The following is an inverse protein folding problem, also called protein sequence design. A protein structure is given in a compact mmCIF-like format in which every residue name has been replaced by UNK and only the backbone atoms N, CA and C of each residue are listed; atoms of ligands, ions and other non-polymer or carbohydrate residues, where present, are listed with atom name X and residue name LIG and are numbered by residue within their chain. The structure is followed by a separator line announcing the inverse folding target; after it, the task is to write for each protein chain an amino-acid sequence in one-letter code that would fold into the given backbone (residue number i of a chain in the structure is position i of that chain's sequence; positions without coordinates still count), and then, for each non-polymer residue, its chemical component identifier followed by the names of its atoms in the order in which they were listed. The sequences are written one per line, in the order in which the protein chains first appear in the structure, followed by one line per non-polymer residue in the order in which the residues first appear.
data_IF_323531956855
#
_entry.id   IF_323531956855
#
_cell.length_a   1.000
_cell.length_b   1.000
_cell.length_c   1.000
_cell.angle_alpha   90.00
_cell.angle_beta   90.00
_cell.angle_gamma   90.00
#
_symmetry.space_group_name_H-M   'P 1'
#
loop_
_entity.id
_entity.type
_entity.pdbx_description
1 polymer ?
#
# COMPACT_ATOMS: atom_id res chain seq x y z
N UNK A 1 -36.17 -17.00 -22.85
CA UNK A 1 -35.20 -16.21 -22.88
C UNK A 1 -35.45 -15.59 -21.55
N UNK A 2 -34.87 -15.71 -20.48
CA UNK A 2 -34.70 -15.46 -19.17
C UNK A 2 -33.72 -15.62 -18.31
N UNK A 3 -33.01 -16.79 -18.66
CA UNK A 3 -31.88 -17.27 -17.93
C UNK A 3 -30.58 -16.96 -17.85
N UNK A 4 -30.70 -16.49 -19.47
CA UNK A 4 -28.79 -15.35 -19.63
C UNK A 4 -28.84 -14.09 -19.10
N UNK A 5 -29.77 -13.61 -18.48
CA UNK A 5 -29.77 -12.30 -17.55
C UNK A 5 -29.17 -12.45 -16.15
N UNK A 6 -29.70 -13.45 -15.69
CA UNK A 6 -29.17 -13.95 -14.03
C UNK A 6 -27.75 -14.14 -14.55
N UNK A 7 -27.36 -14.66 -15.49
CA UNK A 7 -25.83 -15.11 -15.46
C UNK A 7 -24.75 -13.93 -15.72
N UNK A 8 -25.06 -12.93 -16.14
CA UNK A 8 -24.50 -11.85 -16.27
C UNK A 8 -24.05 -10.83 -15.30
N UNK A 9 -25.26 -10.85 -14.15
CA UNK A 9 -24.69 -10.14 -13.19
C UNK A 9 -23.69 -10.65 -12.09
N UNK A 10 -23.47 -11.46 -12.29
CA UNK A 10 -22.03 -11.96 -11.08
C UNK A 10 -20.63 -12.20 -11.77
N UNK A 11 -20.81 -11.50 -13.06
CA UNK A 11 -18.81 -11.09 -13.42
C UNK A 11 -19.01 -9.80 -12.88
N UNK A 12 -19.49 -8.90 -12.49
CA UNK A 12 -19.26 -7.21 -12.51
C UNK A 12 -18.72 -7.09 -11.61
N UNK A 13 -18.57 -8.41 -10.08
CA UNK A 13 -18.12 -7.54 -9.01
C UNK A 13 -16.86 -8.41 -8.80
N UNK A 14 -16.20 -8.65 -9.58
CA UNK A 14 -14.81 -8.62 -10.23
C UNK A 14 -13.92 -7.58 -9.86
N UNK A 15 -14.12 -6.60 -9.23
CA UNK A 15 -14.07 -5.44 -8.96
C UNK A 15 -12.35 -6.28 -8.40
N UNK A 16 -11.28 -6.02 -9.29
CA UNK A 16 -9.91 -6.46 -9.48
C UNK A 16 -9.66 -5.33 -7.83
N UNK A 17 -9.39 -6.19 -6.79
CA UNK A 17 -8.41 -6.30 -5.59
C UNK A 17 -6.99 -5.76 -6.27
N UNK A 18 -7.38 -4.43 -7.04
CA UNK A 18 -5.42 -4.18 -6.68
C UNK A 18 -4.86 -4.03 -5.91
N UNK A 19 -3.86 -4.77 -5.44
CA UNK A 19 -2.98 -4.88 -4.62
C UNK A 19 -2.13 -4.10 -4.93
N UNK A 20 -2.54 -2.50 -5.32
CA UNK A 20 -1.12 -1.52 -5.62
C UNK A 20 -0.76 -1.17 -4.26
N UNK A 21 0.08 -1.53 -4.19
CA UNK A 21 1.17 -0.60 -3.13
C UNK A 21 1.18 0.68 -3.29
N UNK A 22 0.84 1.23 -4.68
CA UNK A 22 1.19 2.85 -4.63
C UNK A 22 -0.71 3.16 -4.83
N UNK A 23 -0.82 4.03 -4.28
CA UNK A 23 -1.89 5.23 -5.14
C UNK A 23 -1.68 6.66 -5.41
N UNK A 24 -2.55 6.79 -6.23
CA UNK A 24 -2.08 8.37 -6.48
C UNK A 24 -3.42 9.37 -6.23
N UNK A 25 -3.47 10.34 -5.52
CA UNK A 25 -4.33 11.13 -4.70
C UNK A 25 -4.16 12.94 -5.56
N UNK A 26 -5.53 12.48 -6.21
CA UNK A 26 -5.14 13.40 -7.35
C UNK A 26 -5.49 15.07 -6.69
N UNK A 27 -4.48 16.03 -7.24
CA UNK A 27 -4.25 17.49 -6.69
C UNK A 27 -5.33 18.26 -6.88
N UNK A 28 -6.21 18.71 -5.59
CA UNK A 28 -7.41 19.73 -5.99
C UNK A 28 -7.29 21.01 -7.08
N UNK A 29 -7.00 20.84 -7.85
CA UNK A 29 -6.24 21.46 -8.87
C UNK A 29 -7.08 21.99 -10.20
N UNK A 30 -7.52 22.95 -10.74
CA UNK A 30 -8.21 23.03 -12.15
C UNK A 30 -7.65 22.48 -13.18
N UNK A 31 -8.50 21.90 -13.94
CA UNK A 31 -8.42 20.67 -14.91
C UNK A 31 -7.75 21.82 -16.39
N UNK A 32 -6.04 21.52 -16.11
CA UNK A 32 -5.68 22.45 -17.06
C UNK A 32 -4.16 22.59 -16.18
N UNK A 33 -3.92 23.12 -15.15
CA UNK A 33 -2.76 23.80 -14.62
C UNK A 33 -2.33 23.07 -13.96
N UNK A 34 -0.91 23.00 -14.18
CA UNK A 34 -0.09 22.46 -13.80
C UNK A 34 0.43 22.37 -11.95
N UNK A 35 0.21 21.31 -10.75
CA UNK A 35 0.01 22.25 -9.22
C UNK A 35 1.49 22.85 -9.11
N UNK A 36 1.86 23.76 -8.82
CA UNK A 36 3.11 24.27 -7.62
C UNK A 36 3.29 23.47 -6.57
N UNK A 37 2.27 22.89 -6.14
CA UNK A 37 1.95 22.56 -4.72
C UNK A 37 1.28 21.43 -4.65
N UNK A 38 1.36 20.23 -3.56
CA UNK A 38 0.17 19.25 -3.37
C UNK A 38 0.02 19.45 -1.93
N UNK A 39 -1.84 19.13 -1.69
CA UNK A 39 -2.15 19.25 -0.23
C UNK A 39 -2.38 17.61 0.02
N UNK A 40 -1.87 17.13 1.23
CA UNK A 40 -1.86 16.02 1.76
C UNK A 40 -3.47 15.77 2.61
N UNK A 41 -4.01 14.69 2.88
CA UNK A 41 -4.63 14.31 3.58
C UNK A 41 -4.97 14.73 5.17
N UNK A 42 -3.89 15.07 5.81
CA UNK A 42 -3.73 15.86 6.93
C UNK A 42 -3.52 17.35 6.63
N UNK A 43 -3.49 17.57 5.81
CA UNK A 43 -4.04 19.29 5.23
C UNK A 43 -2.35 19.86 4.99
N UNK A 44 -1.19 19.13 4.96
CA UNK A 44 -0.05 19.73 4.85
C UNK A 44 0.38 19.95 3.45
N UNK A 45 0.96 21.16 3.15
CA UNK A 45 1.14 21.76 1.28
C UNK A 45 2.70 21.11 1.43
N UNK A 46 2.77 20.04 0.45
CA UNK A 46 4.00 19.80 -0.23
C UNK A 46 4.95 20.63 -1.34
N UNK A 47 6.01 20.89 -1.64
CA UNK A 47 6.13 21.61 -3.08
C UNK A 47 6.43 20.67 -3.93
N UNK A 48 5.83 20.74 -5.67
CA UNK A 48 6.47 20.17 -6.38
C UNK A 48 7.48 19.31 -6.08
N UNK A 49 7.90 18.30 -6.82
CA UNK A 49 8.75 17.19 -6.57
C UNK A 49 9.30 16.63 -5.00
N UNK A 50 8.97 17.47 -3.96
CA UNK A 50 9.37 17.09 -2.69
C UNK A 50 8.22 15.78 -2.54
N UNK A 51 9.51 14.77 -1.88
CA UNK A 51 9.08 13.23 -1.12
C UNK A 51 8.95 13.67 0.20
N UNK A 52 8.36 12.84 0.98
CA UNK A 52 8.26 12.63 2.60
C UNK A 52 7.79 11.40 2.93
N UNK A 53 7.72 10.69 3.92
CA UNK A 53 7.22 9.25 4.55
C UNK A 53 5.85 10.54 5.78
N UNK A 54 4.96 9.42 5.14
CA UNK A 54 3.75 9.16 6.41
C UNK A 54 3.91 8.05 7.86
N UNK A 55 3.47 8.53 8.27
CA UNK A 55 3.26 7.35 9.78
C UNK A 55 2.28 6.59 9.04
N UNK A 56 2.01 6.17 8.26
CA UNK A 56 1.15 5.06 7.07
C UNK A 56 2.08 3.71 7.14
N UNK A 57 3.50 4.20 6.92
CA UNK A 57 4.96 3.26 6.14
C UNK A 57 4.78 3.35 5.11
N UNK A 58 4.33 4.87 3.97
CA UNK A 58 4.49 4.93 3.01
C UNK A 58 5.43 6.25 2.82
N UNK A 59 5.83 6.09 1.50
CA UNK A 59 7.21 7.09 0.78
C UNK A 59 5.94 8.01 -0.23
N UNK A 60 5.82 8.92 -0.25
CA UNK A 60 4.99 10.36 -0.35
C UNK A 60 5.61 10.53 -1.67
N UNK A 61 5.32 11.21 -2.78
CA UNK A 61 6.20 12.69 -3.46
C UNK A 61 4.31 13.08 -4.13
N UNK A 62 5.48 14.54 -4.73
CA UNK A 62 4.17 15.60 -5.06
C UNK A 62 4.89 15.92 -6.62
N UNK A 63 4.05 14.90 -7.47
CA UNK A 63 4.50 15.21 -9.07
C UNK A 63 2.75 16.33 -9.52
N UNK A 64 2.91 16.64 -11.05
CA UNK A 64 1.99 16.78 -11.82
C UNK A 64 0.40 16.62 -11.81
N UNK A 65 0.56 15.63 -11.90
CA UNK A 65 -0.47 14.94 -11.55
C UNK A 65 -1.43 14.63 -9.83
N UNK A 66 -0.29 15.41 -9.06
CA UNK A 66 -1.50 14.96 -7.71
C UNK A 66 0.29 14.20 -6.91
N UNK A 67 -0.60 13.70 -5.95
CA UNK A 67 0.11 12.80 -4.87
C UNK A 67 0.36 11.75 -5.32
N UNK A 68 1.79 10.95 -5.16
CA UNK A 68 1.97 9.67 -5.50
C UNK A 68 2.88 8.66 -4.54
N UNK A 69 1.64 7.83 -3.55
CA UNK A 69 2.47 7.53 -2.53
C UNK A 69 2.20 5.71 -2.11
N UNK A 70 3.28 5.34 -2.07
CA UNK A 70 3.42 3.77 -2.06
C UNK A 70 3.58 3.02 -0.54
N UNK A 71 3.72 2.39 -0.65
CA UNK A 71 3.92 1.33 0.97
C UNK A 71 5.88 1.19 0.49
N UNK A 72 6.49 1.96 1.69
CA UNK A 72 7.54 1.52 1.82
C UNK A 72 7.93 -0.19 2.29
N UNK A 73 7.03 -0.77 3.06
CA UNK A 73 7.00 -2.07 4.13
C UNK A 73 7.16 -3.23 3.23
N UNK A 74 8.37 -3.94 3.29
CA UNK A 74 9.14 -5.08 2.97
C UNK A 74 8.02 -6.61 3.93
N UNK A 75 7.13 -7.26 2.74
CA UNK A 75 6.40 -8.30 3.72
C UNK A 75 7.04 -9.52 3.64
N UNK A 76 7.39 -10.52 4.63
CA UNK A 76 7.86 -11.71 4.74
C UNK A 76 6.82 -12.24 3.13
N UNK A 77 7.40 -13.31 2.25
CA UNK A 77 6.93 -13.80 1.56
C UNK A 77 6.75 -14.90 1.37
N UNK A 78 8.12 -15.60 2.28
CA UNK A 78 7.95 -17.63 1.99
C UNK A 78 8.77 -17.30 3.27
N UNK A 79 7.99 -18.28 4.49
CA UNK A 79 8.61 -18.87 5.71
C UNK A 79 7.96 -19.90 6.00
N UNK A 80 7.51 -20.63 7.00
CA UNK A 80 7.12 -21.57 7.59
C UNK A 80 6.02 -21.28 8.54
N UNK A 81 4.80 -20.53 7.59
CA UNK A 81 3.88 -20.75 7.92
C UNK A 81 2.96 -21.28 9.30
N UNK A 82 3.58 -22.65 9.42
CA UNK A 82 2.78 -23.65 10.12
C UNK A 82 3.23 -23.47 11.72
N UNK A 83 4.59 -23.01 11.52
CA UNK A 83 5.40 -22.87 12.75
C UNK A 83 5.51 -21.80 13.21
N UNK A 84 5.62 -20.73 12.34
CA UNK A 84 6.24 -19.23 12.49
C UNK A 84 4.89 -18.18 12.05
N UNK A 85 5.07 -17.34 13.00
CA UNK A 85 3.91 -15.91 12.87
C UNK A 85 5.04 -14.61 12.73
N UNK A 86 4.01 -13.86 11.54
CA UNK A 86 4.56 -12.06 11.36
C UNK A 86 4.41 -11.81 12.06
N UNK A 87 4.94 -10.35 12.71
CA UNK A 87 5.12 -9.23 13.76
C UNK A 87 4.91 -7.65 12.64
N UNK A 88 4.41 -7.17 12.47
CA UNK A 88 4.67 -5.66 11.79
C UNK A 88 4.85 -4.93 13.38
N UNK A 89 5.93 -4.23 13.07
CA UNK A 89 6.12 -3.20 13.95
C UNK A 89 6.00 -1.69 13.04
N UNK A 90 5.35 -0.71 13.45
CA UNK A 90 4.72 0.62 12.74
C UNK A 90 5.99 1.34 13.05
N UNK A 91 6.30 1.67 13.87
CA UNK A 91 7.66 2.41 13.91
C UNK A 91 8.93 2.20 13.24
N UNK A 92 8.89 1.41 12.59
CA UNK A 92 9.97 0.88 11.82
C UNK A 92 9.74 0.56 10.23
N UNK A 93 8.21 0.30 10.16
CA UNK A 93 7.74 0.11 9.42
C UNK A 93 7.93 -1.45 8.53
N UNK A 94 8.43 -2.26 9.30
CA UNK A 94 9.04 -3.56 9.31
C UNK A 94 8.53 -4.81 9.95
N UNK A 95 8.52 -5.95 9.27
CA UNK A 95 8.22 -7.29 9.71
C UNK A 95 9.16 -8.23 10.34
N UNK A 96 8.81 -8.79 11.69
CA UNK A 96 9.80 -9.56 11.81
C UNK A 96 8.71 -11.08 11.89
N UNK A 97 9.57 -12.60 11.32
CA UNK A 97 8.82 -13.61 11.53
C UNK A 97 9.61 -14.08 12.82
N UNK A 98 8.42 -14.69 13.56
CA UNK A 98 8.82 -15.44 15.28
C UNK A 98 8.25 -16.93 14.84
N UNK A 99 8.81 -17.90 15.92
CA UNK A 99 8.17 -19.46 16.27
C UNK A 99 7.02 -18.53 17.26
N UNK A 100 6.23 -19.51 16.66
CA UNK A 100 4.72 -19.14 17.25
C UNK A 100 4.57 -19.58 19.07
N UNK A 101 5.64 -21.21 18.85
CA UNK A 101 5.68 -21.88 20.39
C UNK A 101 6.88 -20.49 21.46
N UNK A 102 7.25 -19.90 20.67
CA UNK A 102 8.54 -19.02 21.59
C UNK A 102 9.03 -17.20 20.51
N UNK A 103 8.13 -16.80 20.62
CA UNK A 103 8.18 -15.22 19.75
C UNK A 103 9.59 -14.68 19.97
N UNK A 104 10.21 -15.31 21.13
CA UNK A 104 12.08 -14.52 21.60
C UNK A 104 12.77 -15.22 20.37
N UNK A 105 12.24 -16.20 19.31
CA UNK A 105 13.02 -16.95 18.47
C UNK A 105 12.99 -16.30 17.06
N UNK A 106 13.16 -15.82 16.50
CA UNK A 106 13.31 -15.58 14.58
C UNK A 106 13.05 -16.89 13.64
N UNK A 107 12.72 -16.99 13.32
CA UNK A 107 11.71 -17.88 11.96
C UNK A 107 13.13 -17.43 10.83
N UNK A 108 13.35 -18.28 9.81
CA UNK A 108 13.98 -18.13 8.94
C UNK A 108 13.08 -17.66 7.49
N UNK A 109 13.33 -16.42 6.97
CA UNK A 109 12.75 -16.27 6.00
C UNK A 109 13.28 -16.31 4.57
N UNK A 110 12.77 -16.84 3.77
CA UNK A 110 13.31 -17.51 2.41
C UNK A 110 12.61 -17.04 1.13
N UNK A 111 12.30 -15.33 1.69
CA UNK A 111 11.73 -14.60 0.45
C UNK A 111 10.88 -13.18 1.17
N UNK A 112 11.12 -12.05 0.74
CA UNK A 112 10.69 -10.55 1.03
C UNK A 112 9.72 -10.48 -0.79
N UNK A 113 8.64 -9.96 -0.46
CA UNK A 113 8.03 -8.92 -1.54
C UNK A 113 7.75 -7.23 -0.75
N UNK A 114 8.03 -6.42 -2.11
CA UNK A 114 7.12 -5.01 -1.76
C UNK A 114 6.02 -5.42 -1.80
#
# INVERSE_FOLDING_TARGET
MNALLGSLLVFATFVTLCNAQCRVIPSEGAVGASPSECRDSDGATHPLKAEWNTGDCEKCSCEENGIHCCSIVLKPAKYDESKCEKIFHQETCSFTVVEKENPAKTCVVNGWTM
#
